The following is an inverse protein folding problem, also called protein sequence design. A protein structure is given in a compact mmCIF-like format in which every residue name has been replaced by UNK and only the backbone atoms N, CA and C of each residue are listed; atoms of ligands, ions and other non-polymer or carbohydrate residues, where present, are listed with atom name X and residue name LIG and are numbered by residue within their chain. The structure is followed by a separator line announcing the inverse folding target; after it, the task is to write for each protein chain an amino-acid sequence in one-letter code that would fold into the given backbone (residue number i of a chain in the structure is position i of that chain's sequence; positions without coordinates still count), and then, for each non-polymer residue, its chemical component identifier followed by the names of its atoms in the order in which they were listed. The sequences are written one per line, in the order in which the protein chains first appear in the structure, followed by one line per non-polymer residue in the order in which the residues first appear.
data_IF_030350231960
#
_entry.id   IF_030350231960
#
_cell.length_a   1.000
_cell.length_b   1.000
_cell.length_c   1.000
_cell.angle_alpha   90.00
_cell.angle_beta   90.00
_cell.angle_gamma   90.00
#
_symmetry.space_group_name_H-M   'P 1'
#
loop_
_entity.id
_entity.type
_entity.pdbx_description
1 polymer ?
#
# COMPACT_ATOMS: atom_id res chain seq x y z
N UNK A 1 5.76 -15.42 -9.88
CA UNK A 1 5.27 -14.33 -11.24
C UNK A 1 6.14 -13.34 -10.57
N UNK A 2 5.11 -12.57 -9.69
CA UNK A 2 6.14 -11.32 -9.19
C UNK A 2 7.09 -10.61 -8.80
N UNK A 3 7.86 -12.25 -8.53
CA UNK A 3 9.37 -11.92 -8.25
C UNK A 3 9.71 -11.87 -9.84
N UNK A 4 9.59 -12.82 -10.80
CA UNK A 4 10.19 -12.73 -12.48
C UNK A 4 9.79 -11.40 -12.68
N UNK A 5 8.89 -10.44 -12.94
CA UNK A 5 8.67 -9.42 -13.36
C UNK A 5 9.36 -8.17 -12.56
N UNK A 6 10.18 -8.53 -11.10
CA UNK A 6 10.40 -7.08 -10.37
C UNK A 6 11.86 -7.97 -10.79
N UNK A 7 12.58 -8.68 -10.80
CA UNK A 7 13.28 -9.20 -11.27
C UNK A 7 13.96 -8.56 -12.46
N UNK A 8 13.12 -8.59 -13.85
CA UNK A 8 13.26 -7.66 -14.91
C UNK A 8 13.33 -6.55 -14.94
N UNK A 9 12.41 -5.90 -13.92
CA UNK A 9 12.59 -3.97 -13.96
C UNK A 9 13.35 -3.96 -13.45
N UNK A 10 14.00 -4.34 -12.34
CA UNK A 10 15.34 -3.78 -11.44
C UNK A 10 16.64 -4.34 -12.49
N UNK A 11 16.54 -5.06 -13.68
CA UNK A 11 17.65 -5.18 -14.22
C UNK A 11 17.83 -4.46 -15.59
N UNK A 12 16.85 -3.56 -15.83
CA UNK A 12 16.74 -2.62 -16.82
C UNK A 12 16.50 -1.42 -16.39
N UNK A 13 17.62 -1.52 -14.73
CA UNK A 13 17.41 -0.35 -14.05
C UNK A 13 15.88 0.93 -13.63
N UNK A 14 15.25 0.11 -13.38
CA UNK A 14 13.77 0.52 -13.21
C UNK A 14 13.58 0.75 -11.89
N UNK A 15 13.64 2.05 -11.17
CA UNK A 15 13.07 1.88 -9.85
C UNK A 15 12.19 1.85 -9.27
N UNK A 16 11.70 0.98 -8.16
CA UNK A 16 10.58 0.14 -7.68
C UNK A 16 9.49 1.33 -7.16
N UNK A 17 8.35 1.20 -7.14
CA UNK A 17 7.37 1.87 -5.70
C UNK A 17 6.10 0.14 -5.26
N UNK A 18 5.76 0.30 -3.96
CA UNK A 18 5.10 -0.73 -4.04
C UNK A 18 3.65 -0.22 -3.81
N UNK A 19 3.07 -0.85 -4.49
CA UNK A 19 1.21 -0.88 -4.28
C UNK A 19 0.86 -2.10 -3.36
N UNK A 20 0.11 -2.03 -2.06
CA UNK A 20 -0.62 -3.35 -1.80
C UNK A 20 -1.86 -3.15 -1.72
N UNK A 21 -2.21 -4.14 -2.77
CA UNK A 21 -3.51 -4.21 -3.09
C UNK A 21 -4.22 -5.72 -2.52
N UNK A 22 -6.26 -4.78 -2.48
CA UNK A 22 -6.94 -5.66 -1.93
C UNK A 22 -6.61 -5.93 -0.39
N UNK A 23 -6.34 -4.85 0.54
CA UNK A 23 -6.30 -4.53 1.85
C UNK A 23 -8.18 -4.50 2.01
N UNK A 24 -8.87 -4.85 1.36
CA UNK A 24 -10.45 -4.59 1.82
C UNK A 24 -11.17 -6.20 2.23
N UNK A 25 -10.39 -7.11 1.22
CA UNK A 25 -10.19 -8.68 1.54
C UNK A 25 -9.54 -9.16 3.04
N UNK A 26 -8.50 -8.07 3.31
CA UNK A 26 -7.70 -8.39 4.85
C UNK A 26 -8.14 -8.30 5.82
N UNK A 27 -9.73 -7.16 5.71
CA UNK A 27 -10.06 -6.83 6.90
C UNK A 27 -11.82 -7.54 6.91
N UNK A 28 -12.26 -8.02 5.64
CA UNK A 28 -14.14 -8.22 5.00
C UNK A 28 -13.97 -9.82 5.43
N UNK A 29 -12.76 -10.69 4.72
CA UNK A 29 -12.92 -12.02 4.73
C UNK A 29 -11.88 -12.41 5.66
N UNK A 30 -10.83 -12.25 6.10
CA UNK A 30 -9.93 -12.62 7.17
C UNK A 30 -9.72 -11.72 8.55
N UNK A 31 -10.52 -10.57 8.87
CA UNK A 31 -10.97 -10.14 9.52
C UNK A 31 -9.42 -9.53 10.80
N UNK A 32 -8.77 -9.65 10.16
CA UNK A 32 -7.44 -9.28 10.51
C UNK A 32 -6.90 -8.11 11.13
N UNK A 33 -7.01 -7.93 12.50
CA UNK A 33 -6.26 -6.79 13.66
C UNK A 33 -5.72 -5.68 13.13
N UNK A 34 -5.54 -4.27 13.23
CA UNK A 34 -4.42 -3.47 12.93
C UNK A 34 -3.12 -4.13 12.67
N UNK A 35 -2.65 -4.76 14.21
CA UNK A 35 -1.54 -5.32 14.58
C UNK A 35 -0.69 -6.36 13.64
N UNK A 36 -1.69 -7.41 13.20
CA UNK A 36 -1.59 -8.23 12.06
C UNK A 36 -1.61 -8.30 10.77
N UNK A 37 -1.89 -6.86 10.19
CA UNK A 37 -2.35 -6.06 9.06
C UNK A 37 -0.50 -5.76 8.79
N UNK A 38 -0.52 -4.59 9.90
CA UNK A 38 1.03 -4.23 9.95
C UNK A 38 2.22 -5.54 9.88
N UNK A 39 2.15 -6.53 10.67
CA UNK A 39 3.08 -7.49 10.57
C UNK A 39 3.01 -8.14 9.00
N UNK A 40 1.81 -8.51 8.37
CA UNK A 40 1.46 -8.58 6.92
C UNK A 40 2.16 -7.36 5.72
N UNK A 41 2.57 -6.38 6.23
CA UNK A 41 2.84 -5.34 5.10
C UNK A 41 4.42 -5.43 5.56
N UNK A 42 4.88 -5.27 6.67
CA UNK A 42 6.38 -5.48 6.83
C UNK A 42 6.80 -6.71 6.15
N UNK A 43 6.19 -7.43 6.57
CA UNK A 43 6.79 -9.12 5.56
C UNK A 43 6.45 -9.16 4.18
N UNK A 44 5.48 -8.08 3.32
CA UNK A 44 5.87 -8.12 1.81
C UNK A 44 6.77 -7.30 1.99
N UNK A 45 6.86 -5.58 1.91
CA UNK A 45 8.12 -5.03 2.21
C UNK A 45 9.28 -5.42 2.46
N UNK A 46 9.65 -6.22 3.66
CA UNK A 46 11.06 -6.87 3.33
C UNK A 46 11.31 -7.77 2.71
N UNK A 47 10.35 -8.64 2.03
CA UNK A 47 10.17 -9.61 1.06
C UNK A 47 10.53 -8.75 -0.51
N UNK A 48 10.02 -8.11 -0.32
CA UNK A 48 10.38 -6.77 -1.92
C UNK A 48 11.65 -6.62 -1.29
N UNK A 49 12.78 -5.85 -0.35
CA UNK A 49 13.46 -4.94 -0.06
C UNK A 49 14.66 -6.17 -0.40
N UNK A 50 14.62 -7.60 -0.07
CA UNK A 50 15.12 -8.01 -0.42
C UNK A 50 15.84 -8.64 -1.53
N UNK A 51 14.66 -8.62 -2.77
CA UNK A 51 14.64 -8.70 -3.82
C UNK A 51 15.77 -7.48 -4.30
N UNK A 52 15.18 -6.18 -4.13
CA UNK A 52 15.95 -5.11 -4.52
C UNK A 52 17.44 -5.10 -4.32
N UNK A 53 18.07 -5.60 -2.98
CA UNK A 53 19.19 -5.90 -2.39
C UNK A 53 19.88 -6.91 -3.52
N UNK A 54 19.02 -8.11 -3.57
CA UNK A 54 20.13 -9.01 -4.07
C UNK A 54 20.07 -8.88 -5.45
N UNK A 55 19.09 -8.19 -6.39
CA UNK A 55 19.15 -7.59 -8.00
C UNK A 55 19.48 -6.64 -8.72
N UNK A 56 19.32 -5.52 -8.06
CA UNK A 56 19.24 -4.04 -8.04
C UNK A 56 20.76 -4.05 -8.02
N UNK A 57 21.56 -3.00 -8.88
CA UNK A 57 23.28 -2.62 -9.18
C UNK A 57 23.24 -1.79 -7.91
N UNK A 58 24.99 -2.50 -7.45
CA UNK A 58 25.55 -1.84 -6.69
C UNK A 58 25.16 -0.25 -5.71
N UNK A 59 25.02 0.42 -7.09
CA UNK A 59 24.75 1.70 -6.49
C UNK A 59 23.05 2.03 -6.44
N UNK A 60 22.08 1.25 -6.47
CA UNK A 60 20.88 1.43 -6.16
C UNK A 60 20.38 0.52 -4.92
N UNK A 61 21.18 -0.40 -4.58
CA UNK A 61 20.80 -1.92 -3.63
C UNK A 61 20.08 -0.96 -2.22
N UNK A 62 20.59 0.09 -1.52
CA UNK A 62 20.18 0.53 -0.81
C UNK A 62 19.24 1.76 -1.00
N UNK A 63 19.36 2.50 -2.19
CA UNK A 63 18.75 3.76 -2.69
C UNK A 63 17.41 3.45 -3.18
N UNK A 64 16.92 2.11 -3.56
CA UNK A 64 16.15 1.62 -4.13
C UNK A 64 14.98 0.76 -3.17
N UNK A 65 15.59 0.81 -1.64
CA UNK A 65 14.25 0.22 -0.81
C UNK A 65 13.30 0.81 -0.93
N UNK A 66 12.40 0.15 -0.60
CA UNK A 66 10.58 1.35 -0.43
C UNK A 66 10.51 0.81 1.06
N UNK A 67 9.89 1.83 1.76
CA UNK A 67 9.50 2.08 3.25
C UNK A 67 8.43 2.93 3.13
N UNK A 68 7.51 2.40 4.28
CA UNK A 68 5.97 3.12 4.24
C UNK A 68 6.20 4.61 4.72
N UNK A 69 7.15 4.55 5.78
CA UNK A 69 7.68 6.11 6.17
C UNK A 69 7.80 7.06 5.39
N UNK A 70 8.97 6.48 4.08
CA UNK A 70 8.91 7.63 3.15
C UNK A 70 8.61 7.95 2.52
N UNK A 71 7.15 7.21 1.58
CA UNK A 71 5.93 7.19 1.18
C UNK A 71 5.81 6.58 -0.17
N UNK A 72 7.17 5.44 -0.48
CA UNK A 72 7.39 4.82 -1.40
C UNK A 72 6.59 3.23 -1.19
N UNK A 73 5.67 3.18 -0.51
CA UNK A 73 4.74 1.80 -0.33
C UNK A 73 3.73 2.78 0.47
N UNK A 74 2.52 2.18 -0.77
CA UNK A 74 1.00 2.30 -0.49
C UNK A 74 -0.14 1.21 -0.41
N UNK A 75 -0.81 1.41 0.09
CA UNK A 75 -1.85 0.07 0.38
C UNK A 75 -3.06 0.36 0.14
N UNK A 76 -4.16 -0.44 -0.33
CA UNK A 76 -5.59 -0.28 -0.43
C UNK A 76 -6.39 -0.77 -1.13
N UNK A 77 -7.48 -0.53 -2.06
CA UNK A 77 -8.40 -1.10 -2.55
C UNK A 77 -8.83 -0.84 -3.84
N UNK A 78 -7.91 -1.48 -4.76
CA UNK A 78 -8.28 -0.97 -6.57
C UNK A 78 -9.49 -1.13 -6.65
N UNK A 79 -10.41 -2.10 -6.32
CA UNK A 79 -11.92 -2.21 -6.62
C UNK A 79 -12.55 -0.85 -5.93
N UNK A 80 -12.49 -0.95 -4.80
CA UNK A 80 -13.11 0.12 -3.82
C UNK A 80 -12.74 1.66 -3.99
N UNK A 81 -11.54 1.84 -5.08
CA UNK A 81 -10.86 3.13 -5.33
C UNK A 81 -10.07 3.81 -4.48
N UNK A 82 -10.58 3.31 -2.89
CA UNK A 82 -9.21 4.04 -2.16
C UNK A 82 -7.89 3.75 -1.97
N UNK A 83 -7.17 4.51 -1.64
CA UNK A 83 -5.56 4.03 -1.52
C UNK A 83 -5.10 4.70 0.30
N UNK A 84 -4.36 4.57 0.77
CA UNK A 84 -3.14 5.29 1.75
C UNK A 84 -1.72 5.16 2.00
N UNK A 85 -0.97 6.39 1.63
CA UNK A 85 -0.06 5.92 2.24
C UNK A 85 0.34 6.57 3.71
N UNK A 86 1.50 6.45 4.15
CA UNK A 86 1.72 7.44 5.59
C UNK A 86 1.69 8.64 5.28
N UNK A 87 2.40 9.25 4.21
CA UNK A 87 2.21 10.48 3.90
C UNK A 87 1.20 11.22 3.87
N UNK A 88 0.60 10.90 3.24
CA UNK A 88 -1.21 11.12 3.06
C UNK A 88 -1.67 11.07 4.07
N UNK A 89 -1.65 9.86 5.42
CA UNK A 89 -2.50 9.38 6.34
C UNK A 89 -1.77 10.78 7.26
N UNK A 90 -0.82 11.05 7.54
CA UNK A 90 -0.67 12.12 8.43
C UNK A 90 -0.96 13.48 8.08
N UNK A 91 -1.11 14.10 6.72
CA UNK A 91 -1.47 15.53 6.04
C UNK A 91 -3.06 15.41 5.84
N UNK A 92 -4.17 13.85 6.02
CA UNK A 92 -5.16 14.16 5.69
C UNK A 92 -5.58 13.77 7.56
N UNK A 93 -5.23 13.47 8.18
CA UNK A 93 -5.33 12.91 9.70
C UNK A 93 -6.04 11.86 9.66
N UNK A 94 -6.15 10.88 8.60
CA UNK A 94 -6.67 9.38 8.60
C UNK A 94 -5.57 8.31 9.42
N UNK A 95 -6.17 7.65 9.65
CA UNK A 95 -5.61 6.43 10.43
C UNK A 95 -6.20 4.97 9.95
N UNK A 96 -5.36 4.09 10.16
CA UNK A 96 -5.85 2.28 9.88
C UNK A 96 -6.99 2.15 10.63
N UNK A 97 -7.72 3.09 11.50
CA UNK A 97 -8.42 2.75 12.00
C UNK A 97 -9.93 3.12 11.71
N UNK A 98 -10.08 4.14 11.25
CA UNK A 98 -10.81 4.62 10.38
C UNK A 98 -11.47 3.89 9.19
N UNK A 99 -10.54 3.26 8.59
CA UNK A 99 -10.70 2.49 7.59
C UNK A 99 -11.40 1.09 8.26
N UNK A 100 -11.16 0.42 9.42
CA UNK A 100 -10.87 -0.61 9.86
C UNK A 100 -12.80 -0.41 10.55
N UNK A 101 -12.77 0.73 11.26
CA UNK A 101 -14.14 1.26 11.29
C UNK A 101 -15.49 1.21 10.36
N UNK A 102 -14.80 1.32 9.12
CA UNK A 102 -15.55 1.40 8.08
C UNK A 102 -15.84 0.27 7.70
N UNK A 103 -14.85 -0.82 7.42
CA UNK A 103 -15.30 -2.13 7.36
C UNK A 103 -15.80 -2.99 8.61
N UNK A 104 -15.78 -2.61 9.47
CA UNK A 104 -16.34 -3.40 10.71
C UNK A 104 -18.04 -2.83 10.75
N UNK A 105 -18.44 -2.07 9.68
CA UNK A 105 -19.80 -1.87 10.15
C UNK A 105 -20.54 -3.10 9.33
N UNK A 106 -21.74 -3.74 10.22
CA UNK A 106 -22.51 -4.95 9.99
C UNK A 106 -23.32 -4.71 8.79
N UNK A 107 -24.26 -3.77 8.70
CA UNK A 107 -25.13 -3.35 7.34
C UNK A 107 -24.05 -2.84 6.21
N UNK A 108 -24.72 -3.92 5.03
CA UNK A 108 -23.45 -3.50 4.02
C UNK A 108 -24.14 -2.51 3.45
N UNK A 109 -25.37 -2.32 3.31
CA UNK A 109 -25.43 -1.06 2.95
C UNK A 109 -25.04 0.48 3.16
N UNK A 110 -24.76 0.34 5.01
CA UNK A 110 -23.94 1.20 4.98
C UNK A 110 -22.76 1.50 5.21
N UNK A 111 -22.02 0.22 4.90
CA UNK A 111 -20.95 -0.41 5.26
C UNK A 111 -20.68 0.16 3.50
N UNK A 112 -21.09 0.14 2.43
CA UNK A 112 -21.48 -0.04 0.77
C UNK A 112 -21.20 2.17 1.00
N UNK A 113 -22.04 2.45 1.69
CA UNK A 113 -21.54 4.12 1.53
C UNK A 113 -20.62 5.11 1.99
N UNK A 114 -20.16 4.42 3.37
CA UNK A 114 -18.91 4.43 4.21
C UNK A 114 -17.72 4.19 3.81
N UNK A 115 -17.98 3.40 2.38
CA UNK A 115 -16.28 2.80 1.72
C UNK A 115 -16.49 3.99 0.48
N UNK A 116 -17.71 4.33 0.14
CA UNK A 116 -17.77 5.29 -1.19
C UNK A 116 -17.26 6.58 -0.06
N UNK A 117 -17.71 6.42 1.03
CA UNK A 117 -17.33 8.15 1.70
C UNK A 117 -15.42 8.13 2.04
N UNK A 118 -15.00 6.77 1.96
CA UNK A 118 -13.55 6.56 1.79
C UNK A 118 -12.94 7.00 0.96
N UNK A 119 -13.38 6.29 0.04
CA UNK A 119 -12.72 6.75 -1.31
C UNK A 119 -12.92 8.22 -1.75
N UNK A 120 -13.39 8.60 -1.40
CA UNK A 120 -13.68 10.26 -1.60
C UNK A 120 -12.41 10.92 -0.65
N UNK A 121 -12.45 10.66 0.66
CA UNK A 121 -11.60 11.14 1.66
C UNK A 121 -10.07 10.78 1.26
N UNK A 122 -9.93 9.32 0.57
CA UNK A 122 -8.52 9.06 0.03
C UNK A 122 -8.77 8.38 -0.85
N UNK A 123 -9.14 9.24 -2.21
CA UNK A 123 -8.89 8.38 -3.67
C UNK A 123 -7.91 8.09 -3.85
N UNK A 124 -8.13 7.03 -4.17
CA UNK A 124 -6.69 6.32 -4.82
C UNK A 124 -5.69 6.76 -5.64
N UNK A 125 -6.14 7.41 -6.63
CA UNK A 125 -5.58 8.18 -7.85
C UNK A 125 -4.67 9.01 -7.14
N UNK A 126 -5.08 10.14 -6.12
CA UNK A 126 -4.32 11.16 -5.84
C UNK A 126 -3.02 10.08 -5.09
N UNK A 127 -3.25 9.23 -4.12
CA UNK A 127 -2.32 8.26 -3.41
C UNK A 127 -1.49 7.87 -4.13
N UNK A 128 -1.77 7.17 -5.49
CA UNK A 128 -0.72 6.75 -6.32
C UNK A 128 0.30 7.72 -6.93
N UNK A 129 -0.64 8.57 -7.40
CA UNK A 129 0.22 9.55 -8.32
C UNK A 129 0.92 10.25 -7.34
N UNK A 130 0.48 10.33 -5.85
CA UNK A 130 1.73 11.62 -5.57
C UNK A 130 2.35 10.40 -4.91
N UNK A 131 2.71 8.93 -4.71
CA UNK A 131 3.85 8.48 -4.73
C UNK A 131 4.90 8.08 -6.09
N UNK A 132 4.30 8.28 -7.58
CA UNK A 132 4.66 8.32 -8.11
C UNK A 132 5.47 9.05 -8.31
N UNK A 133 4.67 10.69 -8.07
CA UNK A 133 5.42 12.03 -8.62
C UNK A 133 6.93 11.96 -7.55
N UNK A 134 6.96 11.62 -6.19
CA UNK A 134 7.97 11.72 -5.11
C UNK A 134 8.98 10.51 -5.47
N UNK A 135 8.69 9.53 -6.22
CA UNK A 135 9.84 8.87 -6.00
C UNK A 135 9.97 8.26 -7.13
N UNK A 136 9.53 8.65 -8.47
CA UNK A 136 9.49 7.95 -10.07
C UNK A 136 10.53 9.17 -10.64
#
# INVERSE_FOLDING_TARGET
QTETVVRQALRENVKPVLFINKVDRLMRELKLMPQQMQERFLKIISNVNRLIRDIAPAEYKEKWQVSVQDGSVAFGSAFQKWGMSFAYMKEKGLSFKDIIDTYNIENDVERGEAVKALAKKAPLHEVILDMVIDHL
#
